data_IF_264188849821
#
_entry.id   IF_264188849821
#
_cell.length_a   1.000
_cell.length_b   1.000
_cell.length_c   1.000
_cell.angle_alpha   90.00
_cell.angle_beta   90.00
_cell.angle_gamma   90.00
#
_symmetry.space_group_name_H-M   'P 1'
#
loop_
_entity.id
_entity.type
_entity.pdbx_description
1 polymer ?
#
# COMPACT_ATOMS: atom_id res chain seq x y z
N UNK A 1 3.73 -9.57 -22.48
CA UNK A 1 2.91 -9.43 -20.91
C UNK A 1 1.85 -8.30 -21.14
N UNK A 2 1.23 -8.64 -22.03
CA UNK A 2 -0.68 -8.01 -22.85
C UNK A 2 -1.70 -8.02 -21.68
N UNK A 3 -1.69 -9.08 -20.76
CA UNK A 3 -2.81 -9.50 -20.43
C UNK A 3 -3.14 -9.67 -18.93
N UNK A 4 -2.24 -9.45 -18.23
CA UNK A 4 -2.01 -9.09 -16.60
C UNK A 4 -3.13 -8.06 -16.42
N UNK A 5 -3.97 -8.65 -15.64
CA UNK A 5 -5.12 -8.08 -14.86
C UNK A 5 -4.41 -6.65 -14.12
N UNK A 6 -3.06 -7.08 -13.50
CA UNK A 6 -2.26 -6.41 -12.49
C UNK A 6 -1.14 -5.15 -13.42
N UNK A 7 -1.32 -3.92 -12.39
CA UNK A 7 -0.02 -3.13 -12.69
C UNK A 7 0.19 -3.01 -11.21
N UNK A 8 2.20 -2.51 -11.22
CA UNK A 8 2.21 -2.19 -10.11
C UNK A 8 2.66 -0.75 -10.03
N UNK A 9 2.21 0.19 -9.58
CA UNK A 9 2.63 1.42 -9.04
C UNK A 9 3.77 1.54 -7.25
N UNK A 10 4.36 1.88 -7.32
CA UNK A 10 4.94 2.14 -5.88
C UNK A 10 5.98 3.77 -5.99
N UNK A 11 4.60 4.19 -5.38
CA UNK A 11 5.20 6.20 -5.20
C UNK A 11 5.99 6.19 -4.60
N UNK A 12 6.81 5.65 -4.12
CA UNK A 12 8.16 5.78 -3.37
C UNK A 12 8.85 4.19 -2.68
N UNK A 13 9.91 4.12 -2.12
CA UNK A 13 10.74 2.84 -2.31
C UNK A 13 11.37 3.40 -0.64
N UNK A 14 11.33 2.63 0.03
CA UNK A 14 11.92 2.25 1.85
C UNK A 14 10.99 2.52 2.57
N UNK A 15 11.09 1.75 3.82
CA UNK A 15 10.14 1.81 4.63
C UNK A 15 11.06 1.26 6.38
N UNK A 16 10.26 1.94 7.53
CA UNK A 16 11.01 1.60 8.88
C UNK A 16 10.08 0.48 9.44
N UNK A 17 11.22 -0.31 9.77
CA UNK A 17 10.31 -1.84 10.51
C UNK A 17 9.59 -1.93 11.93
N UNK A 18 8.56 -2.12 11.87
CA UNK A 18 7.63 -1.35 13.40
C UNK A 18 7.25 -3.09 13.86
N UNK A 19 7.27 -4.15 12.96
CA UNK A 19 6.53 -5.24 14.18
C UNK A 19 7.31 -6.28 13.51
N UNK A 20 7.39 -7.57 14.35
CA UNK A 20 8.35 -8.87 14.26
C UNK A 20 8.45 -9.59 12.86
N UNK A 21 6.98 -9.10 12.02
CA UNK A 21 7.27 -9.12 10.54
C UNK A 21 7.74 -8.85 9.81
N UNK A 22 8.42 -7.61 9.96
CA UNK A 22 9.03 -6.61 9.50
C UNK A 22 10.61 -7.52 9.44
N UNK A 23 11.08 -8.16 10.11
CA UNK A 23 12.19 -9.14 10.05
C UNK A 23 12.47 -9.79 8.85
N UNK A 24 11.32 -10.54 8.41
CA UNK A 24 11.54 -11.08 7.23
C UNK A 24 11.14 -10.29 5.81
N UNK A 25 10.99 -8.94 5.72
CA UNK A 25 10.48 -8.35 4.68
C UNK A 25 11.32 -7.99 3.43
N UNK A 26 10.91 -9.08 2.24
CA UNK A 26 11.21 -9.17 1.22
C UNK A 26 12.52 -8.04 0.32
N UNK A 27 11.44 -6.71 0.86
CA UNK A 27 12.16 -5.61 -0.32
C UNK A 27 13.68 -5.53 0.68
N UNK A 28 13.93 -5.36 1.86
CA UNK A 28 14.88 -4.87 2.34
C UNK A 28 15.99 -6.51 2.19
N UNK A 29 15.47 -7.48 1.61
CA UNK A 29 16.62 -8.47 1.04
C UNK A 29 16.87 -8.36 -0.11
N UNK A 30 15.64 -7.45 -1.28
CA UNK A 30 16.05 -7.30 -2.35
C UNK A 30 17.48 -6.37 -2.33
N UNK A 31 17.12 -5.46 -1.98
CA UNK A 31 17.74 -4.40 -2.04
C UNK A 31 19.33 -4.40 -1.61
N UNK A 32 19.52 -5.90 -0.51
CA UNK A 32 20.80 -5.98 -0.18
C UNK A 32 21.34 -6.88 -1.02
N UNK A 33 20.48 -7.59 -1.95
CA UNK A 33 20.42 -8.06 -2.73
C UNK A 33 21.33 -7.48 -4.37
N UNK A 34 20.18 -6.55 -4.59
CA UNK A 34 21.15 -5.57 -5.41
C UNK A 34 22.31 -4.02 -4.75
N UNK A 35 22.69 -4.57 -3.76
CA UNK A 35 23.63 -3.59 -3.59
C UNK A 35 23.19 -2.20 -3.27
N UNK A 36 22.50 -2.19 -2.41
CA UNK A 36 21.81 -0.89 -2.06
C UNK A 36 21.01 -1.35 -0.90
N UNK A 37 21.81 -1.64 0.22
CA UNK A 37 21.48 -2.20 1.78
C UNK A 37 20.50 -1.20 2.30
N UNK A 38 21.15 0.10 2.08
CA UNK A 38 20.62 1.54 3.16
C UNK A 38 19.22 2.00 2.06
N UNK A 39 18.37 1.54 1.08
CA UNK A 39 17.36 2.11 -0.04
C UNK A 39 16.48 1.55 0.90
N UNK A 40 15.87 0.84 1.38
CA UNK A 40 14.83 0.12 2.47
C UNK A 40 14.72 0.72 3.69
N UNK A 41 16.07 1.27 4.24
CA UNK A 41 15.49 2.21 4.99
C UNK A 41 15.69 3.74 5.31
N UNK A 42 15.35 4.15 4.09
CA UNK A 42 15.28 5.50 3.45
C UNK A 42 14.00 5.81 2.61
N UNK A 43 13.26 6.36 3.32
CA UNK A 43 11.79 6.65 2.31
C UNK A 43 12.51 7.88 1.40
N UNK A 44 12.17 7.28 -0.33
CA UNK A 44 12.48 8.23 -1.20
C UNK A 44 11.65 8.02 -2.57
N UNK A 45 10.81 9.63 -3.06
CA UNK A 45 9.69 9.16 -3.83
C UNK A 45 10.59 9.32 -5.30
N UNK A 46 10.06 7.78 -6.06
CA UNK A 46 10.32 7.27 -7.06
C UNK A 46 10.08 7.78 -8.35
N UNK A 47 10.57 8.16 -9.46
CA UNK A 47 10.74 8.78 -10.69
C UNK A 47 9.31 8.63 -11.38
N UNK A 48 8.86 7.11 -10.63
CA UNK A 48 7.23 6.83 -11.31
C UNK A 48 6.09 6.97 -10.28
N UNK A 49 6.19 8.16 -9.46
CA UNK A 49 5.38 8.71 -8.59
C UNK A 49 3.78 9.17 -9.16
N UNK A 50 3.47 9.52 -10.32
CA UNK A 50 2.65 9.52 -10.99
C UNK A 50 2.25 9.03 -12.06
N UNK A 51 2.65 7.31 -12.22
CA UNK A 51 2.49 6.73 -12.93
C UNK A 51 1.11 6.17 -13.20
N UNK A 52 0.13 6.18 -12.36
CA UNK A 52 -1.39 6.00 -12.72
C UNK A 52 -1.80 7.15 -13.52
N UNK A 53 -1.46 8.79 -13.48
CA UNK A 53 -2.05 9.43 -15.06
C UNK A 53 -1.25 9.62 -15.58
N UNK A 54 0.08 9.60 -15.81
CA UNK A 54 0.73 9.62 -16.92
C UNK A 54 0.25 8.98 -18.09
N UNK A 55 0.29 9.97 -18.96
CA UNK A 55 -0.17 9.38 -20.54
C UNK A 55 0.80 9.42 -21.18
N UNK A 56 0.85 8.29 -22.68
CA UNK A 56 0.83 7.81 -23.80
C UNK A 56 1.02 9.72 -25.04
N UNK A 57 1.96 8.79 -25.90
CA UNK A 57 2.13 9.88 -26.69
C UNK A 57 0.84 9.99 -27.35
N UNK A 58 -0.14 8.62 -27.44
CA UNK A 58 -1.67 8.87 -27.98
C UNK A 58 -2.60 9.78 -26.89
N UNK A 59 -2.51 10.28 -26.32
CA UNK A 59 -3.04 10.79 -24.74
C UNK A 59 -3.92 9.71 -23.88
N UNK A 60 -3.79 8.51 -23.96
CA UNK A 60 -4.39 7.49 -22.74
C UNK A 60 -3.60 6.98 -22.15
N UNK A 61 -4.14 6.83 -21.09
CA UNK A 61 -2.59 6.10 -19.41
C UNK A 61 -2.09 5.25 -20.03
N UNK A 62 -1.11 5.40 -19.67
CA UNK A 62 -0.40 4.50 -19.34
C UNK A 62 -0.60 3.09 -18.66
N UNK A 63 -0.90 3.02 -17.86
CA UNK A 63 -2.07 2.04 -16.84
C UNK A 63 -3.55 1.48 -17.75
N UNK A 64 -3.82 0.88 -18.65
CA UNK A 64 -5.22 0.53 -19.10
C UNK A 64 -6.15 0.90 -18.25
N UNK A 65 -7.64 1.19 -18.68
CA UNK A 65 -8.83 0.66 -17.76
C UNK A 65 -8.75 -0.43 -17.09
N UNK A 66 -9.29 -0.62 -16.34
CA UNK A 66 -9.76 -2.15 -15.94
C UNK A 66 -8.47 -2.80 -15.16
N UNK A 67 -7.49 -2.04 -14.64
CA UNK A 67 -6.46 -2.86 -14.06
C UNK A 67 -6.67 -2.57 -12.44
N UNK A 68 -6.03 -3.50 -11.98
CA UNK A 68 -5.92 -3.81 -10.31
C UNK A 68 -4.59 -3.41 -10.41
N UNK A 69 -4.05 -1.79 -10.09
CA UNK A 69 -2.96 -1.09 -9.03
C UNK A 69 -2.04 -1.74 -7.88
N UNK A 70 -1.76 -2.64 -8.14
CA UNK A 70 -0.96 -2.86 -6.70
C UNK A 70 -0.10 -1.82 -5.83
N UNK A 71 -0.64 -1.34 -5.05
CA UNK A 71 -0.32 0.11 -4.94
C UNK A 71 1.46 0.20 -3.19
N UNK A 72 2.41 0.27 -3.48
CA UNK A 72 3.43 1.14 -2.56
C UNK A 72 3.74 -0.25 -1.99
N UNK A 73 4.15 -1.66 -2.88
CA UNK A 73 4.31 -2.72 -2.20
C UNK A 73 5.78 -2.78 -1.86
N UNK A 74 6.73 -1.83 -1.93
CA UNK A 74 8.65 -1.78 -1.99
C UNK A 74 8.37 -0.34 -0.55
N UNK A 75 7.36 -0.27 -0.04
CA UNK A 75 7.01 0.18 1.04
C UNK A 75 5.90 0.04 1.79
N UNK A 76 5.27 1.29 2.94
CA UNK A 76 3.76 1.40 3.68
C UNK A 76 3.58 2.38 3.02
N UNK A 77 2.27 1.93 2.81
CA UNK A 77 1.14 3.35 2.35
C UNK A 77 1.02 4.61 3.00
N UNK A 78 0.98 3.94 4.72
CA UNK A 78 1.05 4.86 5.73
C UNK A 78 2.50 5.22 6.62
N UNK A 79 3.28 5.22 5.67
CA UNK A 79 4.42 5.44 6.42
C UNK A 79 5.01 7.21 6.60
N UNK A 80 5.06 7.91 7.28
CA UNK A 80 4.83 8.99 7.86
C UNK A 80 6.07 9.74 7.17
N UNK A 81 7.35 9.60 6.74
CA UNK A 81 8.08 9.88 5.95
C UNK A 81 7.58 10.01 4.62
N UNK A 82 6.18 9.57 3.98
CA UNK A 82 5.44 10.11 3.08
C UNK A 82 4.32 10.63 2.72
N UNK A 83 4.26 11.18 4.19
CA UNK A 83 2.87 12.36 4.47
C UNK A 83 3.08 13.16 2.90
N UNK A 84 4.01 14.28 3.04
CA UNK A 84 4.26 15.30 1.78
C UNK A 84 3.41 14.73 0.55
N UNK A 85 3.66 13.51 -0.01
CA UNK A 85 3.01 12.97 -0.88
C UNK A 85 1.84 12.22 -0.98
N UNK A 86 1.33 11.81 -0.38
CA UNK A 86 0.59 11.42 -0.01
C UNK A 86 -0.64 11.71 -0.41
N UNK A 87 -0.85 13.24 -0.34
CA UNK A 87 -2.28 13.46 -0.57
C UNK A 87 -2.53 13.85 -2.43
N UNK A 88 -1.04 13.93 -2.93
CA UNK A 88 -1.26 13.26 -4.32
C UNK A 88 -1.45 12.39 -4.74
N UNK A 89 -1.03 10.82 -4.05
CA UNK A 89 -1.33 9.28 -4.50
C UNK A 89 -3.17 9.31 -4.70
N UNK A 90 -3.82 10.21 -2.95
CA UNK A 90 -5.28 10.17 -3.63
C UNK A 90 -5.92 10.85 -4.11
N UNK A 91 -5.43 11.89 -4.91
CA UNK A 91 -5.97 12.52 -5.89
C UNK A 91 -5.73 11.85 -7.05
N UNK A 92 -4.74 11.24 -7.34
CA UNK A 92 -4.85 10.26 -8.28
C UNK A 92 -5.41 8.97 -8.81
N UNK A 93 -5.89 8.08 -7.43
CA UNK A 93 -6.53 6.95 -7.30
C UNK A 93 -8.33 7.73 -7.50
N UNK A 94 -8.57 9.09 -6.91
CA UNK A 94 -9.77 9.59 -7.25
C UNK A 94 -9.71 9.80 -8.59
N UNK A 95 -8.74 10.40 -10.00
CA UNK A 95 -8.99 10.47 -10.82
C UNK A 95 -8.94 8.75 -11.57
N UNK A 96 -8.54 8.65 -11.52
CA UNK A 96 -8.50 6.68 -11.75
C UNK A 96 -9.58 6.18 -11.38
N UNK A 97 -10.84 6.23 -11.17
CA UNK A 97 -11.76 5.51 -10.66
C UNK A 97 -12.30 4.02 -11.81
N UNK A 98 -11.62 4.58 -13.19
CA UNK A 98 -11.48 3.26 -14.41
C UNK A 98 -10.77 2.02 -14.04
N UNK A 99 -9.85 2.45 -12.63
CA UNK A 99 -8.81 1.48 -11.63
C UNK A 99 -9.03 0.72 -11.16
N UNK A 100 -8.79 -0.38 -10.05
CA UNK A 100 -8.92 -0.43 -8.84
C UNK A 100 -7.25 -0.16 -7.95
N UNK A 101 -7.52 0.16 -6.66
CA UNK A 101 -5.74 0.55 -6.03
C UNK A 101 -5.97 -0.71 -4.80
N UNK A 102 -5.51 -0.87 -4.76
CA UNK A 102 -4.74 -2.08 -3.88
C UNK A 102 -3.75 -1.55 -2.76
N UNK A 103 -3.48 -1.39 -1.19
CA UNK A 103 -2.80 -1.44 -0.79
C UNK A 103 -2.63 -2.04 0.23
N UNK A 104 -1.76 -2.54 1.02
CA UNK A 104 -1.98 -2.81 2.51
C UNK A 104 -0.62 -2.47 3.34
N UNK A 105 -1.22 -2.54 4.98
CA UNK A 105 -0.48 -1.75 5.50
C UNK A 105 -0.09 -2.45 7.01
N UNK A 106 0.53 -2.13 7.52
CA UNK A 106 0.84 -2.64 8.96
C UNK A 106 0.66 -1.46 10.08
N UNK A 107 0.53 -0.11 9.73
CA UNK A 107 0.46 0.99 10.10
C UNK A 107 -0.99 1.36 10.50
N UNK A 108 -2.33 0.48 10.29
CA UNK A 108 -3.39 1.42 10.65
C UNK A 108 -4.01 2.57 11.61
N UNK A 109 -3.58 2.21 12.54
CA UNK A 109 -3.50 3.14 13.55
C UNK A 109 -3.46 4.39 13.20
N UNK A 110 -2.49 4.72 11.85
CA UNK A 110 -2.52 6.00 11.45
C UNK A 110 -3.38 5.69 10.03
N UNK A 111 -4.51 5.47 9.71
CA UNK A 111 -5.06 6.03 8.59
C UNK A 111 -6.04 7.42 8.10
N UNK A 112 -6.54 7.05 9.77
CA UNK A 112 -7.77 8.41 10.12
C UNK A 112 -6.89 9.51 9.60
N UNK A 113 -5.46 10.13 10.32
CA UNK A 113 -4.70 10.75 9.99
C UNK A 113 -4.68 11.39 8.36
N UNK A 114 -4.39 10.29 7.81
CA UNK A 114 -3.77 9.91 6.60
C UNK A 114 -4.74 10.42 5.36
N UNK A 115 -6.20 10.32 5.76
CA UNK A 115 -7.21 10.27 4.63
C UNK A 115 -7.17 11.71 3.92
N UNK A 116 -7.47 11.74 2.91
CA UNK A 116 -8.04 12.92 2.06
C UNK A 116 -9.67 13.44 2.74
N UNK A 117 -9.74 14.32 2.55
CA UNK A 117 -10.69 15.35 3.11
C UNK A 117 -11.91 15.24 2.49
N UNK A 118 -11.94 14.19 1.37
CA UNK A 118 -13.05 13.72 0.39
C UNK A 118 -13.32 12.61 0.97
N UNK A 119 -12.74 11.92 1.79
CA UNK A 119 -12.64 10.77 1.83
C UNK A 119 -14.24 9.89 2.04
N UNK A 120 -14.77 10.48 2.88
CA UNK A 120 -16.21 9.98 3.28
C UNK A 120 -16.21 8.69 3.83
N UNK A 121 -16.87 7.64 3.26
CA UNK A 121 -17.29 6.10 3.93
C UNK A 121 -16.41 4.99 2.70
N UNK A 122 -15.19 5.92 2.15
CA UNK A 122 -13.94 5.15 0.98
C UNK A 122 -14.73 5.45 -0.42
N UNK A 123 -13.70 5.48 -1.05
CA UNK A 123 -13.31 5.20 -2.15
C UNK A 123 -13.78 4.37 -3.03
N UNK A 124 -14.83 3.90 -3.73
CA UNK A 124 -14.94 2.66 -4.88
C UNK A 124 -14.41 1.80 -5.30
N UNK A 125 -13.02 2.40 -5.79
CA UNK A 125 -12.17 1.77 -6.17
C UNK A 125 -11.02 1.62 -5.54
N UNK A 126 -10.66 2.06 -4.54
CA UNK A 126 -9.90 1.41 -3.17
C UNK A 126 -10.36 0.23 -2.34
N UNK A 127 -9.39 -0.30 -2.25
CA UNK A 127 -9.37 -1.71 -1.60
C UNK A 127 -7.94 -1.39 -0.19
N UNK A 128 -7.95 -2.06 0.93
CA UNK A 128 -6.93 -1.48 1.79
C UNK A 128 -7.06 -2.84 2.89
N UNK A 129 -5.76 -3.16 3.51
CA UNK A 129 -5.71 -4.46 3.63
C UNK A 129 -4.61 -4.16 4.75
N UNK A 130 -5.11 -4.90 5.96
CA UNK A 130 -4.48 -4.17 7.13
C UNK A 130 -3.65 -5.80 6.88
N UNK A 131 -2.85 -5.46 7.51
CA UNK A 131 -1.77 -6.97 7.86
C UNK A 131 -1.42 -6.99 8.97
N UNK A 132 -1.75 -8.45 9.29
CA UNK A 132 -1.72 -9.11 10.67
C UNK A 132 -0.56 -10.75 10.44
N UNK A 133 0.05 -10.45 11.50
CA UNK A 133 1.57 -11.23 11.53
C UNK A 133 1.60 -12.44 12.76
N UNK A 134 0.67 -12.07 13.92
CA UNK A 134 0.47 -13.18 14.86
C UNK A 134 -0.20 -12.18 15.97
N UNK A 135 -1.42 -13.24 16.79
CA UNK A 135 -2.26 -12.95 17.30
C UNK A 135 -1.87 -11.08 18.40
N UNK A 136 -0.98 -10.99 18.50
CA UNK A 136 -1.22 -9.60 18.90
C UNK A 136 -1.24 -8.56 18.10
N UNK A 137 -0.58 -8.89 17.08
CA UNK A 137 -1.04 -7.83 15.82
C UNK A 137 -2.40 -7.90 15.58
N UNK A 138 -2.93 -8.78 15.52
CA UNK A 138 -3.98 -8.99 14.87
C UNK A 138 -5.16 -8.18 16.22
N UNK A 139 -4.90 -8.53 17.56
CA UNK A 139 -5.77 -8.39 18.52
C UNK A 139 -5.58 -6.49 18.97
N UNK A 140 -4.58 -5.97 18.69
CA UNK A 140 -4.35 -4.45 18.25
C UNK A 140 -5.15 -4.01 16.61
N UNK A 141 -4.65 -4.15 15.62
CA UNK A 141 -4.57 -3.62 14.40
C UNK A 141 -6.53 -4.38 13.98
N UNK A 142 -6.78 -5.02 14.08
CA UNK A 142 -8.08 -5.40 13.48
C UNK A 142 -9.33 -4.55 14.03
N UNK A 143 -9.34 -4.40 15.84
CA UNK A 143 -10.41 -3.38 16.24
C UNK A 143 -10.49 -2.01 15.92
N UNK A 144 -9.01 -1.47 15.81
CA UNK A 144 -9.02 0.00 14.85
C UNK A 144 -9.63 -0.34 12.88
N UNK A 145 -9.07 -1.20 12.44
CA UNK A 145 -9.22 -1.20 11.23
C UNK A 145 -10.73 -1.47 10.99
N UNK A 146 -11.37 -1.77 11.81
CA UNK A 146 -13.18 -2.05 11.73
C UNK A 146 -13.44 -0.94 12.05
N UNK A 147 -13.53 -0.46 12.66
CA UNK A 147 -13.41 0.78 12.97
C UNK A 147 -13.60 2.23 12.34
N UNK A 148 -12.91 1.90 11.21
CA UNK A 148 -12.18 2.95 10.20
C UNK A 148 -13.36 3.23 9.27
N UNK A 149 -13.73 4.30 8.30
CA UNK A 149 -14.62 4.20 7.45
C UNK A 149 -14.05 3.41 5.80
N UNK A 150 -13.94 2.43 5.73
CA UNK A 150 -13.18 1.80 4.59
C UNK A 150 -14.27 0.50 4.19
N UNK A 151 -14.38 0.92 2.43
CA UNK A 151 -15.37 0.59 1.66
C UNK A 151 -15.41 -0.96 1.28
N UNK A 152 -14.02 -1.36 1.05
CA UNK A 152 -13.48 -2.48 0.64
C UNK A 152 -12.16 -2.78 1.54
N UNK A 153 -12.87 -4.04 2.26
CA UNK A 153 -11.25 -4.50 3.21
C UNK A 153 -11.04 -5.74 2.58
N UNK A 154 -9.53 -6.09 2.87
CA UNK A 154 -9.09 -7.27 3.33
C UNK A 154 -8.29 -7.28 4.54
N UNK A 155 -7.93 -8.81 4.86
CA UNK A 155 -7.04 -9.02 6.35
C UNK A 155 -5.66 -9.56 5.84
N UNK A 156 -4.23 -9.16 5.88
CA UNK A 156 -3.48 -10.51 4.79
C UNK A 156 -2.40 -10.62 6.06
N UNK A 157 -2.40 -12.21 6.27
CA UNK A 157 -1.34 -12.79 7.29
C UNK A 157 -0.09 -12.93 6.54
N UNK A 158 0.80 -11.98 6.57
CA UNK A 158 1.89 -11.98 5.59
C UNK A 158 3.14 -11.34 6.70
N UNK A 159 4.28 -11.80 6.84
CA UNK A 159 4.37 -13.54 7.05
C UNK A 159 3.58 -14.38 8.48
N UNK A 160 3.07 -14.87 8.11
CA UNK A 160 2.56 -15.79 9.41
C UNK A 160 3.35 -16.42 10.11
N UNK A 161 3.45 -15.99 11.51
CA UNK A 161 4.59 -16.46 12.67
C UNK A 161 3.92 -17.46 13.80
N UNK A 162 2.69 -17.41 13.43
CA UNK A 162 2.09 -17.71 14.91
C UNK A 162 0.90 -18.23 13.78
N UNK A 163 0.48 -20.04 14.31
CA UNK A 163 -0.58 -20.81 13.85
C UNK A 163 -2.09 -20.16 14.53
N UNK A 164 -2.03 -19.29 15.70
CA UNK A 164 -3.24 -19.07 16.49
C UNK A 164 -4.28 -18.09 15.60
N UNK A 165 -3.75 -17.49 14.70
CA UNK A 165 -4.69 -16.66 13.69
C UNK A 165 -5.65 -17.27 13.06
N UNK A 166 -5.66 -18.85 13.18
CA UNK A 166 -6.93 -19.53 12.21
C UNK A 166 -8.19 -19.53 12.91
N UNK A 167 -8.38 -19.29 14.39
CA UNK A 167 -9.51 -19.25 14.85
C UNK A 167 -10.11 -17.77 15.20
N UNK A 168 -10.09 -16.81 14.53
CA UNK A 168 -10.44 -16.00 14.46
C UNK A 168 -12.29 -16.25 13.57
#
# INVERSE_FOLDING_TARGET
MKDSIYADWNPWHGCTKISPGCKFCYVYRQDEMYGNPTASSRCTKNAAFDLPVQRGRGGSYKIPPGRIILTCFTSDFLLKDADPWRQDCWRMMRERTDCWFYFFTKRIDRLAECLPPDWGEGYDNVMIGCTVENQERADFRLPIFLSLPIKHRSVIVAPMLELSLIHI
#
